data_IF_080073194712
#
_entry.id   IF_080073194712
#
_cell.length_a   1.000
_cell.length_b   1.000
_cell.length_c   1.000
_cell.angle_alpha   90.00
_cell.angle_beta   90.00
_cell.angle_gamma   90.00
#
_symmetry.space_group_name_H-M   'P 1'
#
loop_
_entity.id
_entity.type
_entity.pdbx_description
1 polymer ?
#
# COMPACT_ATOMS: atom_id res chain seq x y z
N UNK A 1 12.23 15.40 -37.67
CA UNK A 1 11.15 15.86 -36.84
C UNK A 1 10.37 14.71 -36.60
N UNK A 2 10.58 13.99 -35.51
CA UNK A 2 9.72 12.42 -35.38
C UNK A 2 8.64 12.65 -34.81
N UNK A 3 7.59 12.75 -35.65
CA UNK A 3 6.23 12.59 -34.86
C UNK A 3 5.72 12.05 -33.83
N UNK A 4 6.00 13.14 -32.67
CA UNK A 4 5.43 12.69 -31.27
C UNK A 4 4.37 11.44 -30.72
N UNK A 5 4.70 10.37 -31.00
CA UNK A 5 3.58 9.43 -30.53
C UNK A 5 3.21 9.20 -28.99
N UNK A 6 1.73 10.20 -29.06
CA UNK A 6 1.16 10.53 -28.00
C UNK A 6 -0.17 10.06 -28.01
N UNK A 7 -0.58 10.01 -26.70
CA UNK A 7 -2.57 10.04 -26.69
C UNK A 7 -2.71 11.26 -27.19
N UNK A 8 -4.38 11.38 -27.64
CA UNK A 8 -4.70 12.64 -28.01
C UNK A 8 -5.37 13.17 -26.46
N UNK A 9 -5.29 14.66 -26.66
CA UNK A 9 -6.02 15.11 -25.27
C UNK A 9 -7.40 14.62 -24.63
N UNK A 10 -7.85 14.65 -26.28
CA UNK A 10 -9.93 13.60 -25.69
C UNK A 10 -9.46 12.72 -24.99
N UNK A 11 -8.26 11.23 -25.58
CA UNK A 11 -8.62 10.09 -25.12
C UNK A 11 -7.61 10.40 -23.50
N UNK A 12 -6.65 11.38 -23.12
CA UNK A 12 -6.10 11.41 -22.23
C UNK A 12 -6.62 11.90 -21.11
N UNK A 13 -8.00 12.86 -21.62
CA UNK A 13 -8.77 12.97 -20.19
C UNK A 13 -9.76 12.14 -20.15
N UNK A 14 -10.46 11.32 -21.59
CA UNK A 14 -11.15 10.14 -20.97
C UNK A 14 -10.94 9.38 -19.88
N UNK A 15 -9.43 8.85 -19.85
CA UNK A 15 -8.36 8.16 -19.75
C UNK A 15 -8.64 8.63 -17.92
N UNK A 16 -7.84 9.84 -18.00
CA UNK A 16 -8.02 10.66 -16.54
C UNK A 16 -9.64 10.53 -15.67
N UNK A 17 -10.47 11.09 -16.49
CA UNK A 17 -11.89 10.93 -15.82
C UNK A 17 -12.00 9.28 -15.25
N UNK A 18 -12.03 8.31 -16.21
CA UNK A 18 -12.16 6.74 -15.58
C UNK A 18 -11.40 6.60 -14.57
N UNK A 19 -9.90 7.02 -14.59
CA UNK A 19 -9.14 6.37 -13.24
C UNK A 19 -9.75 7.39 -11.97
N UNK A 20 -9.89 9.06 -12.19
CA UNK A 20 -10.51 9.32 -11.30
C UNK A 20 -11.80 8.74 -10.71
N UNK A 21 -12.78 8.60 -11.44
CA UNK A 21 -14.11 8.11 -10.94
C UNK A 21 -14.13 6.40 -10.83
N UNK A 22 -12.48 5.45 -10.62
CA UNK A 22 -12.89 4.26 -10.35
C UNK A 22 -12.03 4.13 -9.50
N UNK A 23 -11.23 4.78 -9.14
CA UNK A 23 -9.88 4.84 -8.09
C UNK A 23 -9.56 6.17 -7.12
N UNK A 24 -9.83 6.96 -7.32
CA UNK A 24 -9.87 8.26 -7.12
C UNK A 24 -8.69 8.49 -7.42
N UNK A 25 -7.55 8.52 -8.05
CA UNK A 25 -6.36 8.93 -8.67
C UNK A 25 -6.38 10.23 -9.16
N UNK A 26 -6.01 11.42 -9.01
CA UNK A 26 -5.89 12.56 -10.13
C UNK A 26 -4.90 12.42 -10.74
N UNK A 27 -5.33 12.50 -12.19
CA UNK A 27 -4.61 12.97 -13.35
C UNK A 27 -4.50 14.27 -14.15
N UNK A 28 -4.10 15.01 -13.87
CA UNK A 28 -3.74 16.54 -14.61
C UNK A 28 -3.11 16.14 -15.95
N UNK A 29 -3.39 16.85 -16.23
CA UNK A 29 -2.47 17.44 -18.28
C UNK A 29 -1.15 16.96 -17.91
N UNK A 30 -0.35 17.81 -16.78
CA UNK A 30 0.80 17.72 -16.68
C UNK A 30 1.83 16.25 -16.56
N UNK A 31 0.57 15.48 -16.00
CA UNK A 31 1.09 14.37 -16.03
C UNK A 31 1.06 13.17 -17.50
N UNK A 32 0.46 13.62 -18.31
CA UNK A 32 0.49 12.74 -19.81
C UNK A 32 1.74 11.78 -19.76
N UNK A 33 2.56 12.59 -20.36
CA UNK A 33 3.72 12.17 -20.72
C UNK A 33 4.93 11.06 -20.18
N UNK A 34 4.36 11.17 -18.60
CA UNK A 34 4.23 10.43 -17.67
C UNK A 34 3.28 8.89 -17.47
N UNK A 35 2.20 9.28 -18.09
CA UNK A 35 1.48 8.15 -18.46
C UNK A 35 1.84 7.19 -19.77
N UNK A 36 2.41 8.30 -20.58
CA UNK A 36 2.41 7.08 -21.77
C UNK A 36 3.19 6.94 -21.44
N UNK A 37 4.90 7.33 -21.35
CA UNK A 37 6.23 6.29 -20.65
C UNK A 37 5.84 5.44 -20.26
N UNK A 38 4.85 5.01 -19.41
CA UNK A 38 4.71 3.86 -18.67
C UNK A 38 3.98 3.16 -19.48
N UNK A 39 2.89 3.54 -20.08
CA UNK A 39 1.88 2.78 -21.50
C UNK A 39 2.57 1.79 -22.03
N UNK A 40 3.55 2.79 -22.72
CA UNK A 40 4.88 2.29 -24.22
C UNK A 40 5.15 0.81 -24.11
N UNK A 41 5.47 0.61 -23.18
CA UNK A 41 5.38 -0.95 -22.85
C UNK A 41 4.44 -1.83 -23.36
N UNK A 42 3.18 -0.92 -22.79
CA UNK A 42 1.79 -2.14 -22.70
C UNK A 42 1.57 -2.04 -24.41
N UNK A 43 1.73 -0.58 -25.39
CA UNK A 43 1.22 -0.29 -26.46
C UNK A 43 1.83 -1.31 -27.40
N UNK A 44 3.26 -1.50 -27.51
CA UNK A 44 4.19 -2.59 -27.90
C UNK A 44 3.83 -4.36 -27.70
N UNK A 45 3.11 -4.70 -26.58
CA UNK A 45 3.14 -5.63 -26.12
C UNK A 45 1.19 -6.02 -26.74
N UNK A 46 0.48 -5.17 -26.95
CA UNK A 46 -0.75 -5.30 -27.66
C UNK A 46 -0.41 -5.31 -29.42
N UNK A 47 0.90 -4.85 -29.88
CA UNK A 47 1.65 -5.16 -31.10
C UNK A 47 1.05 -4.17 -32.00
N UNK A 48 0.34 -2.41 -31.64
CA UNK A 48 -0.16 -1.79 -31.60
C UNK A 48 0.97 -0.80 -32.45
N UNK A 49 0.52 0.01 -33.27
CA UNK A 49 1.58 0.93 -34.17
C UNK A 49 1.89 2.50 -33.31
N UNK A 50 1.24 2.87 -32.30
CA UNK A 50 1.21 4.47 -31.77
C UNK A 50 -0.24 4.37 -30.79
N UNK A 51 0.34 5.30 -29.79
CA UNK A 51 -0.62 5.90 -28.87
C UNK A 51 -2.23 6.38 -29.43
N UNK A 52 -1.89 6.81 -30.88
CA UNK A 52 -3.28 6.86 -31.61
C UNK A 52 -4.21 5.44 -31.47
N UNK A 53 -3.60 4.72 -32.10
CA UNK A 53 -4.19 3.26 -32.42
C UNK A 53 -4.66 2.46 -31.13
N UNK A 54 -3.75 2.97 -29.96
CA UNK A 54 -4.45 2.72 -28.15
C UNK A 54 -5.19 3.09 -28.04
N UNK A 55 -5.55 4.48 -28.29
CA UNK A 55 -6.65 5.28 -27.95
C UNK A 55 -7.95 4.72 -28.55
N UNK A 56 -7.94 4.41 -29.98
CA UNK A 56 -8.88 3.85 -30.50
C UNK A 56 -9.31 2.10 -30.23
N UNK A 57 -8.03 1.55 -29.85
CA UNK A 57 -8.59 0.18 -29.02
C UNK A 57 -9.31 0.24 -27.93
N UNK A 58 -8.61 1.51 -26.92
CA UNK A 58 -9.64 1.64 -25.62
C UNK A 58 -11.19 2.23 -25.72
N UNK A 59 -11.32 3.11 -26.66
CA UNK A 59 -12.69 3.42 -27.09
C UNK A 59 -13.81 3.95 -27.98
N UNK A 60 -13.06 2.52 -28.88
CA UNK A 60 -13.87 2.67 -30.26
C UNK A 60 -13.80 0.89 -30.89
N UNK A 61 -13.39 0.02 -30.01
CA UNK A 61 -13.03 -1.52 -30.01
C UNK A 61 -13.51 -2.18 -29.22
N UNK A 62 -13.62 -1.42 -27.59
CA UNK A 62 -14.22 -2.16 -26.87
C UNK A 62 -13.02 -2.95 -25.88
N UNK A 63 -11.97 -2.16 -26.05
CA UNK A 63 -10.77 -2.98 -25.30
C UNK A 63 -10.43 -2.57 -23.62
N UNK A 64 -11.14 -1.13 -23.31
CA UNK A 64 -11.30 -0.32 -22.28
C UNK A 64 -10.96 -1.43 -20.80
N UNK A 65 -12.17 -2.52 -20.79
CA UNK A 65 -12.32 -3.48 -19.85
C UNK A 65 -11.30 -4.13 -19.49
N UNK A 66 -10.55 -4.78 -20.41
CA UNK A 66 -8.75 -5.71 -20.77
C UNK A 66 -8.08 -4.62 -20.53
N UNK A 67 -7.91 -3.24 -20.43
CA UNK A 67 -6.66 -2.56 -20.73
C UNK A 67 -7.00 -1.93 -19.18
N UNK A 68 -7.95 -1.85 -18.70
CA UNK A 68 -8.12 -1.35 -16.87
C UNK A 68 -6.88 -1.15 -16.18
N UNK A 69 -6.79 -2.39 -15.71
CA UNK A 69 -5.73 -2.74 -14.73
C UNK A 69 -4.32 -2.48 -15.30
N UNK A 70 -4.36 -2.54 -16.69
CA UNK A 70 -2.99 -1.71 -17.05
C UNK A 70 -2.97 -0.06 -17.15
N UNK A 71 -3.32 0.63 -16.89
CA UNK A 71 -4.03 2.08 -17.05
C UNK A 71 -4.16 2.57 -15.09
N UNK A 72 -4.59 1.86 -14.74
CA UNK A 72 -4.19 1.28 -13.08
C UNK A 72 -3.32 1.14 -12.87
N UNK A 73 -2.24 0.35 -13.54
CA UNK A 73 -0.60 0.16 -13.06
C UNK A 73 -0.10 1.12 -13.51
N UNK A 74 -0.35 1.88 -14.35
CA UNK A 74 0.46 3.32 -15.16
C UNK A 74 0.30 4.24 -14.53
N UNK A 75 -0.66 4.01 -13.84
CA UNK A 75 -0.78 5.49 -13.10
C UNK A 75 -0.60 5.87 -11.37
N UNK A 76 -0.87 4.43 -11.09
CA UNK A 76 -0.46 4.43 -9.45
C UNK A 76 1.46 4.59 -9.35
N UNK A 77 1.45 5.63 -8.67
CA UNK A 77 3.13 5.81 -8.34
C UNK A 77 3.20 4.56 -6.84
N UNK A 78 4.01 3.43 -7.20
CA UNK A 78 4.05 2.49 -6.06
C UNK A 78 5.24 2.43 -5.40
N UNK A 79 5.97 4.35 -5.46
CA UNK A 79 7.31 4.11 -4.36
C UNK A 79 7.24 3.67 -3.33
N UNK A 80 7.54 2.61 -3.12
CA UNK A 80 8.30 2.32 -1.44
C UNK A 80 9.37 1.71 -1.02
N UNK A 81 9.71 2.17 0.36
CA UNK A 81 10.62 1.47 0.56
C UNK A 81 10.95 0.80 2.13
N UNK A 82 11.39 0.04 2.40
CA UNK A 82 11.66 -0.93 3.38
C UNK A 82 12.11 0.35 4.61
N UNK A 83 11.37 0.23 5.37
CA UNK A 83 11.34 1.51 6.96
C UNK A 83 10.87 2.90 6.56
N UNK A 84 10.57 2.99 5.72
CA UNK A 84 10.15 4.54 4.81
C UNK A 84 9.52 4.93 6.24
N UNK A 85 9.70 6.03 6.35
CA UNK A 85 9.04 6.86 7.81
C UNK A 85 9.28 5.94 9.22
N UNK A 86 10.35 5.81 9.63
CA UNK A 86 10.96 4.56 10.07
C UNK A 86 10.24 5.52 12.45
N UNK A 87 9.96 5.92 11.89
CA UNK A 87 9.46 6.79 13.31
C UNK A 87 8.18 5.94 13.85
N UNK A 88 7.34 5.66 12.72
CA UNK A 88 5.74 4.80 12.65
C UNK A 88 5.89 3.44 13.54
N UNK A 89 7.21 3.03 12.40
CA UNK A 89 7.45 1.64 13.48
C UNK A 89 8.33 1.51 14.64
N UNK A 90 9.00 2.60 15.33
CA UNK A 90 9.46 2.88 16.02
C UNK A 90 8.45 3.21 17.34
N UNK A 91 7.09 3.60 17.28
CA UNK A 91 6.48 3.84 17.59
C UNK A 91 5.42 2.92 17.80
N UNK A 92 5.68 1.86 16.67
CA UNK A 92 4.45 0.42 16.42
C UNK A 92 5.24 -0.11 17.81
N UNK A 93 6.45 -0.02 18.15
CA UNK A 93 7.86 -0.62 18.59
C UNK A 93 7.24 -0.60 20.14
N UNK A 94 7.23 0.81 20.29
CA UNK A 94 7.70 1.78 21.70
C UNK A 94 6.49 1.74 22.33
N UNK A 95 5.21 1.62 21.66
CA UNK A 95 3.85 2.38 22.24
C UNK A 95 2.75 1.37 21.66
N UNK A 96 2.52 1.75 20.60
CA UNK A 96 1.27 0.73 19.95
C UNK A 96 0.96 -0.69 20.17
N UNK A 97 2.08 -1.48 20.07
CA UNK A 97 1.87 -2.84 20.31
C UNK A 97 2.06 -2.95 21.89
N UNK A 98 2.80 -2.33 22.43
CA UNK A 98 2.49 -2.65 24.14
C UNK A 98 1.04 -2.26 24.42
N UNK A 99 0.81 -1.35 24.23
CA UNK A 99 -0.88 -0.87 24.83
C UNK A 99 -1.93 -1.68 24.43
N UNK A 100 -1.96 -2.21 23.17
CA UNK A 100 -2.93 -2.95 22.73
C UNK A 100 -3.22 -4.54 23.55
N UNK A 101 -1.62 -4.58 23.76
CA UNK A 101 -1.40 -5.96 24.74
C UNK A 101 -1.83 -5.63 26.14
N UNK A 102 -1.56 -4.58 26.57
CA UNK A 102 -1.60 -4.40 28.19
C UNK A 102 -3.99 -4.45 28.35
N UNK A 103 -4.02 -3.65 27.08
CA UNK A 103 -5.65 -3.15 27.04
C UNK A 103 -6.28 -5.15 27.24
N UNK A 104 -5.14 -5.90 26.88
CA UNK A 104 -5.82 -7.45 26.27
C UNK A 104 -5.11 -8.53 27.48
N UNK A 105 -4.47 -8.03 28.71
CA UNK A 105 -3.73 -8.63 29.49
C UNK A 105 -4.39 -9.94 29.77
N UNK A 106 -5.85 -10.22 30.18
CA UNK A 106 -6.47 -11.50 30.14
C UNK A 106 -7.06 -12.26 29.30
N UNK A 107 -6.52 -11.83 27.96
CA UNK A 107 -6.59 -13.12 26.99
C UNK A 107 -4.94 -14.00 26.40
N UNK A 108 -5.26 -15.40 26.84
CA UNK A 108 -4.45 -16.24 26.04
C UNK A 108 -4.00 -15.94 25.10
N UNK A 109 -2.54 -15.85 24.74
CA UNK A 109 -2.34 -15.07 23.38
C UNK A 109 -2.87 -14.19 21.98
N UNK A 110 -3.14 -12.97 22.64
CA UNK A 110 -3.83 -11.91 21.62
C UNK A 110 -3.50 -12.21 20.28
N UNK A 111 -4.19 -12.06 19.03
CA UNK A 111 -4.01 -12.00 17.29
C UNK A 111 -4.17 -10.45 17.86
N UNK A 112 -2.72 -9.63 17.05
CA UNK A 112 -2.68 -8.50 16.61
C UNK A 112 -3.10 -8.33 15.35
N UNK A 113 -4.31 -7.46 15.08
CA UNK A 113 -4.52 -7.61 13.30
C UNK A 113 -4.06 -6.00 12.55
N UNK A 114 -3.48 -6.10 11.51
CA UNK A 114 -2.29 -5.03 11.10
C UNK A 114 -2.96 -4.74 9.77
N UNK A 115 -2.95 -4.27 9.60
CA UNK A 115 -3.36 -3.91 7.59
C UNK A 115 -2.81 -2.68 7.08
N UNK A 116 -2.14 -2.95 6.46
CA UNK A 116 -1.52 -1.84 5.19
C UNK A 116 -2.10 -1.88 3.99
N UNK A 117 -2.92 -0.49 4.36
CA UNK A 117 -3.88 -0.17 3.42
C UNK A 117 -3.08 0.51 1.82
N UNK A 118 -2.98 0.02 0.90
CA UNK A 118 -1.89 0.86 -0.13
C UNK A 118 -0.75 0.13 0.09
N UNK A 119 -0.43 -0.92 -0.21
CA UNK A 119 0.65 -1.74 0.31
C UNK A 119 1.69 -1.98 -0.52
N UNK A 120 1.51 -1.76 -1.61
CA UNK A 120 2.27 -1.55 -3.12
C UNK A 120 3.25 -2.79 -3.02
N UNK A 121 4.51 -2.88 -3.26
CA UNK A 121 4.80 -4.28 -3.68
C UNK A 121 5.33 -4.75 -2.21
N UNK A 122 4.69 -4.47 -1.25
CA UNK A 122 4.62 -5.29 0.50
C UNK A 122 5.80 -4.49 1.00
N UNK A 123 6.91 -3.83 1.11
CA UNK A 123 8.04 -3.23 2.00
C UNK A 123 7.34 -2.89 3.42
N UNK A 124 6.46 -1.58 3.09
CA UNK A 124 5.45 -1.36 4.44
C UNK A 124 5.09 -2.56 4.88
N UNK A 125 4.24 -3.79 4.72
CA UNK A 125 3.92 -4.85 5.13
C UNK A 125 5.10 -5.75 5.87
N UNK A 126 6.07 -6.07 5.15
CA UNK A 126 7.35 -6.96 5.44
C UNK A 126 8.06 -5.90 6.81
N UNK A 127 7.72 -4.68 6.74
CA UNK A 127 8.96 -4.23 8.09
C UNK A 127 7.71 -4.31 8.95
N UNK A 128 6.57 -3.87 9.27
CA UNK A 128 5.33 -3.98 10.23
C UNK A 128 5.67 -5.87 10.77
N UNK A 129 6.04 -6.30 9.36
CA UNK A 129 6.26 -8.07 9.80
C UNK A 129 7.34 -8.59 10.92
N UNK A 130 8.74 -7.64 10.42
CA UNK A 130 10.06 -7.64 11.04
C UNK A 130 9.96 -7.19 12.07
N UNK A 131 8.98 -5.98 12.95
CA UNK A 131 9.02 -5.07 14.39
C UNK A 131 8.31 -5.97 14.81
N UNK A 132 6.86 -6.62 14.40
CA UNK A 132 6.14 -7.66 15.37
C UNK A 132 7.04 -9.14 15.79
N UNK A 133 7.59 -9.68 14.64
CA UNK A 133 8.13 -10.89 15.05
C UNK A 133 9.69 -10.26 16.03
N UNK A 134 10.16 -9.43 15.71
CA UNK A 134 11.41 -9.12 17.05
C UNK A 134 10.45 -8.68 18.24
N UNK A 135 9.39 -7.88 18.33
CA UNK A 135 8.61 -8.27 19.76
C UNK A 135 8.15 -9.70 20.14
N UNK A 136 7.77 -10.14 19.28
CA UNK A 136 7.00 -11.48 19.60
C UNK A 136 8.57 -12.52 20.04
N UNK A 137 9.63 -12.29 19.08
CA UNK A 137 10.57 -12.97 19.56
C UNK A 137 10.82 -13.03 21.49
N UNK A 138 10.75 -11.53 22.04
CA UNK A 138 11.12 -10.64 23.46
C UNK A 138 10.30 -11.28 24.78
N UNK A 139 8.74 -11.01 24.20
CA UNK A 139 7.71 -11.91 25.19
C UNK A 139 7.15 -13.10 25.03
N UNK A 140 6.90 -13.70 23.58
CA UNK A 140 6.03 -14.49 22.84
C UNK A 140 4.86 -14.87 23.20
N UNK A 141 4.29 -13.84 24.12
CA UNK A 141 2.39 -13.32 24.43
C UNK A 141 1.74 -13.17 23.12
N UNK A 142 1.97 -13.02 22.52
CA UNK A 142 0.90 -12.54 21.53
C UNK A 142 1.26 -13.42 20.35
N UNK A 143 -0.12 -13.16 18.72
CA UNK A 143 0.13 -14.06 17.97
C UNK A 143 -0.24 -12.53 17.15
N UNK A 144 0.33 -12.67 15.69
CA UNK A 144 0.09 -11.45 14.91
C UNK A 144 -0.43 -11.74 13.44
N UNK A 145 -1.43 -11.29 12.26
CA UNK A 145 -1.80 -11.73 11.13
C UNK A 145 -1.37 -10.04 10.63
N UNK A 146 -1.07 -9.89 9.37
CA UNK A 146 -0.55 -8.59 8.52
C UNK A 146 -2.11 -9.11 7.11
N UNK A 147 -2.50 -8.10 6.96
CA UNK A 147 -3.31 -8.16 5.79
C UNK A 147 -2.82 -6.75 4.67
N UNK A 148 -1.99 -6.80 3.48
CA UNK A 148 -1.82 -5.97 2.48
C UNK A 148 -2.34 -5.99 1.54
N UNK A 149 -3.13 -4.64 0.82
CA UNK A 149 -4.07 -4.56 0.32
C UNK A 149 -3.70 -3.22 -0.78
N UNK A 150 -3.81 -3.51 -2.19
CA UNK A 150 -3.82 -2.47 -3.56
C UNK A 150 -4.37 -2.82 -4.21
N UNK A 151 -4.92 -1.53 -5.20
CA UNK A 151 -5.86 -1.72 -6.08
C UNK A 151 -4.54 -1.95 -7.27
N UNK A 152 -3.31 -1.98 -7.30
CA UNK A 152 -2.26 -2.51 -8.39
C UNK A 152 -2.50 -3.76 -8.25
N UNK A 153 -3.10 -4.67 -9.29
CA UNK A 153 -2.36 -6.39 -9.54
C UNK A 153 -0.80 -6.71 -9.55
N UNK A 154 -0.05 -5.98 -10.11
CA UNK A 154 1.38 -6.18 -10.24
C UNK A 154 2.31 -6.17 -9.34
N UNK A 155 1.93 -4.96 -8.32
CA UNK A 155 2.74 -4.91 -7.22
C UNK A 155 2.34 -5.93 -6.40
N UNK A 156 0.79 -6.23 -6.24
CA UNK A 156 0.58 -7.19 -4.96
C UNK A 156 1.31 -8.30 -5.40
N UNK A 157 1.12 -9.00 -6.85
CA UNK A 157 2.07 -10.13 -7.46
C UNK A 157 3.58 -10.16 -6.81
N UNK A 158 4.10 -8.85 -6.50
CA UNK A 158 6.05 -9.01 -6.48
C UNK A 158 5.38 -9.18 -4.85
N UNK A 159 4.84 -8.11 -3.83
CA UNK A 159 4.63 -8.58 -2.56
C UNK A 159 4.43 -10.21 -2.34
N UNK A 160 3.92 -10.85 -3.01
CA UNK A 160 3.65 -12.48 -2.60
C UNK A 160 4.62 -13.08 -3.16
N UNK A 161 5.27 -12.95 -4.27
CA UNK A 161 6.32 -13.46 -4.39
C UNK A 161 7.79 -13.04 -3.06
N UNK A 162 7.45 -11.78 -2.70
CA UNK A 162 8.52 -11.11 -1.71
C UNK A 162 10.16 -11.20 -2.10
N UNK A 163 10.31 -11.29 -3.46
CA UNK A 163 11.75 -11.13 -3.59
C UNK A 163 12.19 -9.37 -4.41
N UNK A 164 13.08 -9.03 -3.74
CA UNK A 164 13.38 -7.19 -4.01
C UNK A 164 15.21 -7.37 -4.30
N UNK A 165 15.14 -6.39 -4.97
CA UNK A 165 16.63 -6.29 -5.38
C UNK A 165 17.60 -5.63 -3.77
N UNK A 166 18.48 -6.00 -3.51
CA UNK A 166 19.42 -5.97 -2.26
C UNK A 166 19.67 -4.73 -2.24
N UNK A 167 19.86 -3.51 -3.09
CA UNK A 167 19.76 -2.22 -2.82
C UNK A 167 18.27 -1.81 -2.08
N UNK A 168 16.98 -2.14 -2.48
CA UNK A 168 15.75 -1.76 -1.84
C UNK A 168 15.72 -2.14 -0.06
N UNK A 169 16.07 -3.37 0.12
CA UNK A 169 16.80 -3.44 1.23
C UNK A 169 17.64 -2.82 2.34
N UNK A 170 18.35 -2.18 1.77
CA UNK A 170 19.73 -1.19 2.37
C UNK A 170 18.87 -0.78 3.87
N UNK A 171 17.76 0.14 4.20
CA UNK A 171 17.37 0.42 5.10
C UNK A 171 17.37 -0.37 6.23
N UNK A 172 17.18 -1.70 5.66
CA UNK A 172 16.74 -2.50 6.79
C UNK A 172 17.54 -2.77 7.83
N UNK A 173 17.74 -2.85 9.41
CA UNK A 173 18.55 -2.85 10.27
C UNK A 173 19.53 -4.25 10.14
N UNK A 174 21.02 -4.30 9.89
CA UNK A 174 21.42 -5.43 9.92
C UNK A 174 20.84 -6.69 10.90
N UNK A 175 21.21 -6.68 12.05
CA UNK A 175 20.54 -7.63 12.41
C UNK A 175 18.87 -7.94 12.23
N UNK A 176 18.57 -7.25 11.54
CA UNK A 176 16.66 -7.78 11.08
C UNK A 176 17.00 -8.70 9.33
N UNK A 177 18.70 -7.85 8.77
CA UNK A 177 18.28 -9.02 7.47
C UNK A 177 19.17 -10.28 7.16
N UNK A 178 20.02 -10.56 8.91
CA UNK A 178 20.26 -11.16 8.90
C UNK A 178 19.58 -12.60 9.37
N UNK A 179 18.11 -12.13 9.97
CA UNK A 179 17.44 -13.11 10.56
C UNK A 179 15.97 -13.04 9.55
N UNK A 180 16.30 -12.26 8.87
CA UNK A 180 14.80 -12.39 8.29
C UNK A 180 14.53 -11.89 5.91
N UNK A 181 15.77 -11.87 5.92
CA UNK A 181 16.25 -12.22 4.24
C UNK A 181 17.07 -13.43 4.13
N UNK A 182 16.94 -13.80 3.15
CA UNK A 182 17.43 -14.98 2.52
C UNK A 182 17.90 -14.27 0.93
N UNK A 183 19.71 -14.58 0.90
CA UNK A 183 20.39 -13.73 0.01
C UNK A 183 20.77 -14.91 -0.97
N UNK A 184 20.34 -14.58 -2.74
CA UNK A 184 20.91 -15.52 -3.53
C UNK A 184 22.08 -15.88 -3.22
N UNK A 185 22.84 -17.29 -3.58
CA UNK A 185 23.65 -18.13 -3.58
C UNK A 185 24.45 -17.99 -4.70
N UNK A 186 23.74 -17.88 -5.67
CA UNK A 186 24.53 -17.64 -6.89
C UNK A 186 25.25 -16.24 -7.37
N UNK A 187 26.72 -16.65 -7.91
CA UNK A 187 27.09 -15.71 -8.37
C UNK A 187 26.57 -15.09 -9.86
N UNK A 188 26.92 -13.83 -10.26
CA UNK A 188 26.30 -13.15 -11.73
C UNK A 188 24.47 -13.27 -12.10
N UNK A 189 24.03 -13.42 -11.05
CA UNK A 189 22.54 -13.07 -11.43
C UNK A 189 22.42 -12.13 -10.28
N UNK A 190 21.06 -10.83 -11.01
CA UNK A 190 21.18 -9.98 -10.21
C UNK A 190 20.76 -10.12 -8.40
N UNK A 191 21.51 -9.55 -7.29
CA UNK A 191 21.65 -9.76 -5.95
C UNK A 191 19.89 -8.92 -5.35
N UNK A 192 19.56 -10.43 -5.69
CA UNK A 192 18.06 -10.47 -5.21
C UNK A 192 18.37 -10.97 -3.65
N UNK A 193 17.40 -10.37 -2.65
CA UNK A 193 17.21 -11.03 -1.22
C UNK A 193 15.54 -11.60 -1.66
N UNK A 194 15.38 -12.15 -0.86
CA UNK A 194 13.86 -13.09 -0.72
C UNK A 194 13.58 -12.67 1.11
N UNK A 195 12.52 -12.29 1.24
CA UNK A 195 11.96 -12.55 2.62
C UNK A 195 11.49 -13.68 3.35
N UNK A 196 12.12 -14.27 4.48
CA UNK A 196 12.02 -15.53 5.07
C UNK A 196 10.63 -16.29 5.16
N UNK A 197 10.13 -17.60 4.95
CA UNK A 197 9.25 -17.89 4.88
C UNK A 197 7.77 -17.80 6.30
N UNK A 198 8.82 -17.35 7.48
CA UNK A 198 8.07 -17.43 8.55
C UNK A 198 7.45 -16.07 8.52
N UNK A 199 8.10 -15.03 8.12
CA UNK A 199 7.31 -13.26 7.79
C UNK A 199 6.35 -13.97 6.49
N UNK A 200 6.18 -14.38 5.52
CA UNK A 200 5.26 -14.50 4.75
C UNK A 200 4.21 -15.04 5.03
N UNK A 201 4.75 -16.11 5.52
CA UNK A 201 2.99 -16.69 6.03
C UNK A 201 2.21 -16.13 7.01
N UNK A 202 2.87 -14.94 7.41
CA UNK A 202 2.33 -14.13 8.29
C UNK A 202 1.56 -12.44 7.67
N UNK A 203 2.05 -12.85 6.17
CA UNK A 203 1.29 -11.63 5.13
C UNK A 203 0.76 -12.08 4.41
N UNK A 204 -0.63 -11.32 4.63
CA UNK A 204 -1.62 -12.08 2.87
C UNK A 204 -1.86 -10.66 2.17
N UNK A 205 -2.03 -10.98 1.24
CA UNK A 205 -2.00 -10.38 -0.12
C UNK A 205 -3.26 -10.21 -0.70
N UNK A 206 -4.08 -8.99 -0.78
CA UNK A 206 -5.43 -9.19 -1.55
C UNK A 206 -5.54 -8.13 -2.14
N UNK A 207 -6.64 -7.65 -3.19
CA UNK A 207 -6.76 -6.35 -4.07
C UNK A 207 -7.46 -6.22 -3.25
N UNK A 208 -7.45 -4.59 -3.43
CA UNK A 208 -8.76 -3.81 -2.51
C UNK A 208 -8.85 -2.46 -3.18
N UNK A 209 -9.90 -1.92 -3.61
CA UNK A 209 -9.94 -0.83 -3.79
C UNK A 209 -10.38 0.51 -3.04
N UNK A 210 -9.52 1.77 -2.49
CA UNK A 210 -10.22 2.45 -1.47
C UNK A 210 -11.50 3.23 -1.70
N UNK A 211 -11.86 3.56 -2.88
CA UNK A 211 -12.94 3.83 -3.43
C UNK A 211 -14.12 2.70 -3.48
N UNK A 212 -14.30 1.70 -2.76
CA UNK A 212 -15.35 0.84 -2.41
C UNK A 212 -15.85 1.23 -1.27
N UNK A 213 -17.46 1.63 -1.66
CA UNK A 213 -18.40 1.59 -0.51
C UNK A 213 -18.29 0.99 0.93
N UNK A 214 -17.37 -0.13 0.69
CA UNK A 214 -17.53 -1.10 2.14
C UNK A 214 -15.67 -2.34 1.28
N UNK A 215 -15.54 -2.26 2.59
CA UNK A 215 -13.89 -3.17 2.59
C UNK A 215 -14.25 -4.44 2.93
N UNK A 216 -13.84 -5.61 2.41
CA UNK A 216 -14.31 -7.31 2.82
C UNK A 216 -13.26 -7.57 3.80
N UNK A 217 -12.50 -6.37 4.93
CA UNK A 217 -11.49 -6.46 6.00
C UNK A 217 -12.31 -6.58 7.33
N UNK A 218 -12.16 -7.36 8.32
CA UNK A 218 -12.25 -7.70 9.54
C UNK A 218 -12.28 -6.17 10.65
N UNK A 219 -13.20 -6.25 11.09
CA UNK A 219 -13.77 -4.62 12.19
C UNK A 219 -12.99 -4.65 13.12
N UNK A 220 -12.26 -5.26 13.88
CA UNK A 220 -11.75 -5.47 15.43
C UNK A 220 -9.76 -5.09 14.61
N UNK A 221 -9.44 -4.59 13.57
CA UNK A 221 -8.38 -4.39 13.31
C UNK A 221 -7.66 -3.65 14.04
N UNK A 222 -6.56 -4.12 14.62
CA UNK A 222 -5.43 -3.19 15.60
C UNK A 222 -5.00 -1.82 14.72
N UNK A 223 -4.29 -1.95 13.89
CA UNK A 223 -2.89 -1.06 13.53
C UNK A 223 -3.44 -0.59 12.04
N UNK A 224 -3.99 0.15 11.21
CA UNK A 224 -4.17 0.80 9.75
C UNK A 224 -2.93 1.46 9.72
N UNK A 225 -2.35 1.27 8.45
CA UNK A 225 -1.27 1.87 7.62
C UNK A 225 -1.86 2.56 6.33
N UNK A 226 -2.16 3.65 6.13
CA UNK A 226 -2.52 4.23 5.00
C UNK A 226 -1.68 5.40 4.57
N UNK A 227 -0.36 4.78 4.33
CA UNK A 227 0.94 6.26 3.38
C UNK A 227 0.97 6.54 2.80
N UNK A 228 0.93 7.78 2.37
CA UNK A 228 1.49 8.64 1.05
C UNK A 228 0.59 7.74 -0.24
N UNK A 229 -0.64 7.88 -0.06
CA UNK A 229 -1.74 7.22 -0.88
C UNK A 229 -3.12 8.24 -1.11
N UNK A 230 -3.19 9.28 -0.03
CA UNK A 230 -4.49 10.15 0.40
C UNK A 230 -3.79 11.53 -0.29
N UNK A 231 -2.87 11.99 -0.74
CA UNK A 231 -1.97 13.35 -1.32
C UNK A 231 -2.68 13.00 -2.83
N UNK A 232 -3.14 11.77 -3.88
CA UNK A 232 -3.95 11.82 -4.84
C UNK A 232 -5.02 11.40 -4.86
N UNK A 233 -6.36 11.96 -4.02
CA UNK A 233 -7.49 11.76 -4.20
C UNK A 233 -7.93 13.17 -3.21
N UNK A 234 -9.25 13.59 -4.01
CA UNK A 234 -10.07 14.45 -3.69
C UNK A 234 -10.00 14.98 -2.27
N UNK A 235 -10.33 15.63 -1.53
CA UNK A 235 -11.06 15.33 -0.11
C UNK A 235 -12.04 15.16 0.25
N UNK A 236 -13.07 15.40 -0.23
CA UNK A 236 -14.01 14.28 -0.15
C UNK A 236 -13.92 13.00 0.44
N UNK A 237 -13.40 12.18 -0.90
CA UNK A 237 -12.71 10.84 -1.10
C UNK A 237 -11.91 10.64 0.27
N UNK A 238 -10.91 11.63 0.51
CA UNK A 238 -9.85 11.46 1.36
C UNK A 238 -10.63 11.28 2.80
N UNK A 239 -11.76 11.83 3.36
CA UNK A 239 -12.37 11.59 4.51
C UNK A 239 -13.46 10.36 4.50
N UNK A 240 -13.88 10.36 3.63
CA UNK A 240 -14.82 8.82 3.50
C UNK A 240 -13.97 7.85 3.38
N UNK A 241 -12.68 7.86 2.20
CA UNK A 241 -11.75 6.70 3.18
C UNK A 241 -11.75 6.17 4.46
N UNK A 242 -11.27 7.44 5.30
CA UNK A 242 -10.54 7.59 6.81
C UNK A 242 -11.62 7.13 7.13
N UNK A 243 -12.83 7.61 7.08
CA UNK A 243 -14.10 7.01 7.74
C UNK A 243 -14.32 5.81 7.34
N UNK A 244 -14.20 5.26 7.17
CA UNK A 244 -14.09 3.64 6.10
C UNK A 244 -13.38 2.76 7.05
N UNK A 245 -12.01 3.28 7.13
CA UNK A 245 -10.63 2.37 7.37
C UNK A 245 -10.77 2.69 9.39
N UNK A 246 -11.74 3.79 9.83
CA UNK A 246 -12.10 3.98 11.00
C UNK A 246 -13.10 2.39 11.85
N UNK A 247 -14.00 2.82 10.50
CA UNK A 247 -15.39 1.48 10.82
C UNK A 247 -14.13 -0.02 11.29
N UNK A 248 -13.35 0.17 10.59
CA UNK A 248 -12.39 -1.38 11.26
C UNK A 248 -11.54 -1.32 11.92
N UNK A 249 -11.38 -0.36 12.43
CA UNK A 249 -10.52 0.03 13.53
C UNK A 249 -11.38 -1.00 14.74
N UNK A 250 -10.94 -1.48 15.48
CA UNK A 250 -11.23 -1.39 17.20
C UNK A 250 -11.00 -0.37 17.55
N UNK A 251 -11.78 -0.21 18.76
CA UNK A 251 -11.75 1.05 20.04
C UNK A 251 -10.09 0.62 20.00
N UNK A 252 -9.37 1.73 20.81
CA UNK A 252 -8.19 2.15 20.93
C UNK A 252 -7.14 1.43 20.39
N UNK A 253 -7.27 1.49 18.72
CA UNK A 253 -6.75 1.00 17.58
C UNK A 253 -5.90 2.16 16.77
N UNK A 254 -4.91 2.39 16.24
CA UNK A 254 -4.46 3.08 15.27
C UNK A 254 -4.52 3.16 13.93
N UNK A 255 -4.72 4.42 13.39
CA UNK A 255 -4.59 4.51 11.91
C UNK A 255 -2.99 5.71 11.69
N UNK A 256 -2.16 4.99 10.72
CA UNK A 256 -1.35 5.51 10.63
C UNK A 256 -0.78 6.08 9.41
N UNK A 257 -0.92 7.43 9.41
CA UNK A 257 -0.85 8.33 7.96
C UNK A 257 0.34 8.02 7.53
N UNK A 258 0.85 8.86 6.01
CA UNK A 258 2.15 9.56 5.75
C UNK A 258 2.58 10.85 6.52
N UNK A 259 3.69 11.65 6.72
CA UNK A 259 3.74 12.77 7.50
C UNK A 259 2.90 13.77 6.77
N UNK A 260 3.18 13.75 5.45
CA UNK A 260 2.06 15.08 4.30
C UNK A 260 1.21 14.78 4.36
N UNK A 261 0.21 13.69 5.08
CA UNK A 261 -1.22 13.46 5.23
C UNK A 261 -1.87 13.64 6.67
N UNK A 262 -1.06 14.26 7.80
CA UNK A 262 -1.02 14.37 8.85
C UNK A 262 -2.44 15.28 9.34
N UNK A 263 -2.76 16.51 8.48
CA UNK A 263 -4.20 17.02 8.88
C UNK A 263 -5.11 16.74 7.73
N UNK A 264 -5.17 15.28 7.60
CA UNK A 264 -6.32 14.77 6.91
C UNK A 264 -6.65 14.04 7.89
N UNK A 265 -5.97 13.51 8.83
CA UNK A 265 -6.42 12.67 10.28
C UNK A 265 -7.35 13.07 10.79
N UNK A 266 -7.32 14.51 11.16
CA UNK A 266 -7.93 15.52 12.24
C UNK A 266 -9.22 15.61 11.99
N UNK A 267 -10.33 14.18 12.15
CA UNK A 267 -11.55 14.18 12.15
C UNK A 267 -12.45 13.90 13.67
N UNK A 268 -13.34 14.15 14.03
CA UNK A 268 -13.91 13.27 15.29
C UNK A 268 -14.18 12.29 15.39
N UNK A 269 -13.31 11.48 16.22
CA UNK A 269 -13.61 10.19 16.54
C UNK A 269 -11.95 9.69 16.48
N UNK A 270 -10.74 10.75 16.45
CA UNK A 270 -9.52 9.94 17.25
C UNK A 270 -8.74 11.16 17.61
N UNK A 271 -7.75 10.81 18.35
CA UNK A 271 -6.77 11.70 19.25
C UNK A 271 -5.54 11.07 18.38
N UNK A 272 -4.84 12.58 18.28
CA UNK A 272 -3.84 12.23 17.84
C UNK A 272 -2.76 12.13 18.80
N UNK A 273 -1.62 11.04 18.45
CA UNK A 273 -0.72 10.81 19.80
C UNK A 273 0.28 10.72 19.06
N UNK A 274 0.74 11.19 18.04
CA UNK A 274 2.31 11.60 17.67
C UNK A 274 1.95 12.34 15.81
N UNK A 275 2.85 13.06 15.41
CA UNK A 275 2.82 13.21 14.28
C UNK A 275 1.93 12.07 13.24
N UNK A 276 1.01 12.45 11.94
CA UNK A 276 0.42 11.18 11.82
C UNK A 276 0.20 9.98 12.18
N UNK A 277 0.05 9.85 13.44
CA UNK A 277 -0.74 8.62 14.37
C UNK A 277 -2.13 9.17 15.34
N UNK A 278 -3.08 8.67 14.93
CA UNK A 278 -3.80 8.71 15.45
C UNK A 278 -4.65 7.73 16.01
N UNK A 279 -5.11 8.09 17.55
CA UNK A 279 -5.74 6.34 18.29
C UNK A 279 -7.52 6.87 18.41
N UNK A 280 -7.87 5.75 17.96
CA UNK A 280 -9.26 5.77 18.23
C UNK A 280 -10.10 5.80 19.21
N UNK A 281 -11.08 6.35 19.47
CA UNK A 281 -11.45 6.62 21.16
C UNK A 281 -12.04 5.89 21.17
N UNK A 282 -12.08 5.16 22.42
CA UNK A 282 -12.52 4.28 23.22
C UNK A 282 -13.65 4.48 23.76
N UNK A 283 -15.31 5.00 23.24
CA UNK A 283 -16.35 5.35 23.67
C UNK A 283 -16.47 4.97 25.27
N UNK A 284 -16.34 5.30 25.94
CA UNK A 284 -16.88 5.04 27.61
C UNK A 284 -18.42 4.28 26.86
N UNK A 285 -18.82 2.60 27.16
CA UNK A 285 -19.75 2.19 27.49
C UNK A 285 -20.56 2.71 28.53
#
# INVERSE_FOLDING_TARGET
MGDLDHLSSVDYDRIANIISSQIGIRLPPAKQSMVEGRLRKRVRALSLKSFRTYGDYLFRQGGLDNELPYLIDAVTTNKTDFFRESDHFELMRSLMVPQLLKARLGEASPLLKVWSAASSTGAEAYTAAMVLAELQAQSKDFRYAILATDVSRSVLKIGQMAIYPEEQIAPVPKAMQSRYLMFSRRNGIRNDVRIVPELRQRVRFNYLNLMETSYPVDRDVDIIFLRNVLIYFEKNDQQAVIERLMSHLRPGGYLVLGHSESMIGTSAGFHQIAPAVFQKTTVAA
#
